data_IF_114334063618
#
_entry.id   IF_114334063618
#
_cell.length_a   1.000
_cell.length_b   1.000
_cell.length_c   1.000
_cell.angle_alpha   90.00
_cell.angle_beta   90.00
_cell.angle_gamma   90.00
#
_symmetry.space_group_name_H-M   'P 1'
#
loop_
_entity.id
_entity.type
_entity.pdbx_description
1 polymer ?
#
# COMPACT_ATOMS: atom_id res chain seq x y z
N UNK A 1 -12.51 -4.75 8.10
CA UNK A 1 -11.38 -5.12 6.97
C UNK A 1 -12.18 -6.52 6.57
N UNK A 2 -11.71 -6.32 4.63
CA UNK A 2 -11.80 -7.88 4.33
C UNK A 2 -11.01 -8.94 4.59
N UNK A 3 -11.43 -10.24 5.01
CA UNK A 3 -10.68 -11.19 5.56
C UNK A 3 -9.62 -11.79 4.59
N UNK A 4 -9.45 -11.36 3.46
CA UNK A 4 -8.27 -11.45 2.74
C UNK A 4 -7.33 -10.32 2.26
N UNK A 5 -7.01 -9.35 2.91
CA UNK A 5 -6.48 -8.41 2.42
C UNK A 5 -5.48 -8.12 2.50
N UNK A 6 -4.59 -8.82 3.20
CA UNK A 6 -2.86 -9.39 3.52
C UNK A 6 -2.79 -10.14 2.36
N UNK A 7 -3.71 -11.08 2.18
CA UNK A 7 -3.37 -11.55 0.74
C UNK A 7 -2.94 -10.88 -0.02
N UNK A 8 -4.35 -9.95 -0.42
CA UNK A 8 -4.46 -9.22 -2.00
C UNK A 8 -3.00 -7.91 -1.50
N UNK A 9 -3.07 -7.64 -0.57
CA UNK A 9 -1.35 -6.52 -0.45
C UNK A 9 0.18 -7.59 -0.78
N UNK A 10 -0.15 -8.56 -0.74
CA UNK A 10 1.09 -9.33 -0.86
C UNK A 10 1.13 -10.19 -1.98
N UNK A 11 -0.22 -10.21 -2.83
CA UNK A 11 -0.15 -10.31 -4.46
C UNK A 11 0.51 -9.21 -5.01
N UNK A 12 -0.46 -8.33 -4.57
CA UNK A 12 -0.32 -6.71 -5.33
C UNK A 12 1.15 -6.61 -4.91
N UNK A 13 2.48 -6.67 -4.51
CA UNK A 13 3.53 -6.04 -3.62
C UNK A 13 4.24 -7.36 -4.60
N UNK A 14 3.77 -8.39 -4.52
CA UNK A 14 4.48 -9.34 -5.51
C UNK A 14 4.59 -9.05 -7.15
N UNK A 15 3.31 -8.87 -7.66
CA UNK A 15 3.26 -8.41 -8.96
C UNK A 15 3.37 -7.13 -9.50
N UNK A 16 3.74 -6.10 -8.66
CA UNK A 16 4.55 -4.49 -8.48
C UNK A 16 5.95 -4.90 -9.10
N UNK A 17 6.80 -5.91 -8.04
CA UNK A 17 7.45 -5.73 -8.52
C UNK A 17 8.49 -6.67 -9.42
N UNK A 18 7.59 -8.05 -9.70
CA UNK A 18 7.51 -8.81 -11.17
C UNK A 18 7.64 -8.06 -12.39
N UNK A 19 6.70 -6.78 -11.91
CA UNK A 19 6.52 -6.38 -13.75
C UNK A 19 7.23 -5.21 -14.13
N UNK A 20 7.94 -4.32 -13.16
CA UNK A 20 8.34 -3.27 -12.69
C UNK A 20 9.74 -2.92 -12.53
N UNK A 21 10.66 -4.24 -11.80
CA UNK A 21 11.50 -4.41 -11.26
C UNK A 21 12.19 -5.22 -12.41
N UNK A 22 11.96 -6.34 -13.70
CA UNK A 22 12.58 -7.30 -14.10
C UNK A 22 14.19 -7.23 -13.62
N UNK A 23 14.77 -6.17 -14.03
CA UNK A 23 16.65 -6.17 -14.14
C UNK A 23 16.96 -6.91 -12.20
N UNK A 24 16.39 -6.07 -11.17
CA UNK A 24 16.59 -6.11 -10.39
C UNK A 24 15.82 -7.87 -9.47
N UNK A 25 14.90 -7.50 -9.93
CA UNK A 25 13.94 -8.83 -9.37
C UNK A 25 13.91 -9.74 -10.02
N UNK A 26 14.81 -11.03 -9.61
CA UNK A 26 14.82 -12.44 -10.25
C UNK A 26 14.36 -13.68 -9.48
N UNK A 27 13.00 -14.38 -9.31
CA UNK A 27 12.83 -15.19 -8.70
C UNK A 27 13.67 -16.21 -8.19
N UNK A 28 14.39 -16.87 -9.62
CA UNK A 28 15.53 -17.70 -9.11
C UNK A 28 16.78 -17.03 -8.09
N UNK A 29 16.82 -15.83 -7.92
CA UNK A 29 17.81 -15.42 -6.99
C UNK A 29 17.40 -14.53 -6.11
N UNK A 30 17.09 -15.21 -4.75
CA UNK A 30 16.73 -14.33 -4.15
C UNK A 30 17.07 -13.28 -3.16
N UNK A 31 17.75 -12.29 -3.62
CA UNK A 31 19.15 -11.53 -3.17
C UNK A 31 18.28 -10.38 -2.37
N UNK A 32 16.70 -10.08 -2.79
CA UNK A 32 15.97 -9.22 -2.79
C UNK A 32 14.66 -9.36 -2.33
N UNK A 33 14.35 -9.69 -0.99
CA UNK A 33 13.07 -10.19 -0.39
C UNK A 33 12.34 -8.79 0.22
N UNK A 34 10.79 -9.01 0.02
CA UNK A 34 9.61 -8.37 0.49
C UNK A 34 8.99 -8.85 0.72
N UNK A 35 8.42 -8.51 1.98
CA UNK A 35 7.29 -8.88 3.24
C UNK A 35 6.80 -7.91 3.64
N UNK A 36 5.70 -8.39 3.87
CA UNK A 36 4.95 -6.58 4.59
C UNK A 36 3.26 -7.67 5.05
N UNK A 37 2.88 -6.73 5.97
CA UNK A 37 1.56 -6.99 6.45
C UNK A 37 1.09 -5.52 6.63
N UNK A 38 -0.58 -5.52 6.86
CA UNK A 38 -1.61 -4.44 7.00
C UNK A 38 -1.24 -4.43 8.57
N UNK A 39 -1.06 -2.97 8.73
CA UNK A 39 -1.30 -2.95 10.32
C UNK A 39 -2.54 -1.43 10.59
N UNK A 40 -3.01 -1.01 9.83
CA UNK A 40 -3.68 -0.32 10.26
C UNK A 40 -5.14 -0.27 8.78
N UNK A 41 -6.08 -0.18 9.16
CA UNK A 41 -7.48 -0.17 8.18
C UNK A 41 -8.31 0.64 9.28
N UNK A 42 -8.67 2.11 8.69
CA UNK A 42 -9.56 2.96 9.17
C UNK A 42 -10.15 3.95 8.35
N UNK A 43 -11.56 3.88 8.93
CA UNK A 43 -12.53 4.47 8.56
C UNK A 43 -13.13 5.58 9.31
N UNK A 44 -12.95 6.82 8.79
CA UNK A 44 -13.59 7.63 10.21
C UNK A 44 -13.73 8.71 9.02
N UNK A 45 -14.34 9.69 9.63
CA UNK A 45 -15.26 10.80 9.10
C UNK A 45 -14.47 11.50 9.27
N UNK A 46 -13.95 12.70 7.98
CA UNK A 46 -13.13 13.60 7.73
C UNK A 46 -13.89 14.95 7.75
N UNK A 47 -12.80 15.87 8.90
CA UNK A 47 -13.47 16.88 9.65
C UNK A 47 -13.66 17.82 8.33
N UNK A 48 -14.65 18.39 8.15
CA UNK A 48 -15.22 19.18 7.47
C UNK A 48 -14.51 20.95 7.33
N UNK A 49 -14.12 21.17 5.89
CA UNK A 49 -13.58 22.54 5.27
C UNK A 49 -14.44 23.56 5.25
N UNK A 50 -13.65 24.23 5.22
CA UNK A 50 -14.66 25.69 5.01
C UNK A 50 -15.18 25.62 3.85
N UNK A 51 -16.03 26.27 3.44
CA UNK A 51 -17.00 26.46 2.50
C UNK A 51 -17.22 24.42 1.88
N UNK A 52 -16.99 23.45 2.48
CA UNK A 52 -17.03 22.53 2.09
C UNK A 52 -18.96 22.15 2.92
N UNK A 53 -19.99 22.06 1.62
CA UNK A 53 -21.27 21.43 2.11
C UNK A 53 -21.75 19.63 2.58
N UNK A 54 -20.60 18.83 1.58
CA UNK A 54 -20.85 17.66 1.39
C UNK A 54 -19.72 17.16 2.49
N UNK A 55 -20.26 16.23 3.37
CA UNK A 55 -19.80 14.91 4.44
C UNK A 55 -18.80 14.19 3.61
N UNK A 56 -17.98 14.17 4.14
CA UNK A 56 -16.88 13.10 3.72
C UNK A 56 -16.33 12.19 4.69
N UNK A 57 -15.93 10.76 4.60
CA UNK A 57 -15.46 10.17 5.25
C UNK A 57 -13.95 9.52 4.18
N UNK A 58 -13.09 9.08 5.53
CA UNK A 58 -11.95 8.96 4.86
C UNK A 58 -11.31 7.14 5.30
N UNK A 59 -10.58 6.80 4.11
CA UNK A 59 -10.63 5.03 4.68
C UNK A 59 -8.74 5.38 4.48
N UNK A 60 -8.38 5.04 5.50
CA UNK A 60 -6.66 4.94 5.75
C UNK A 60 -6.46 3.41 5.64
N UNK A 61 -5.24 3.15 5.17
CA UNK A 61 -4.55 1.73 4.87
C UNK A 61 -3.02 2.14 5.70
N UNK A 62 -2.60 1.40 6.42
CA UNK A 62 -1.28 1.64 6.97
C UNK A 62 -0.73 -0.19 6.43
N UNK A 63 0.77 -0.25 6.40
CA UNK A 63 1.28 -1.27 5.90
C UNK A 63 2.50 -1.16 6.54
N UNK A 64 2.85 -2.31 7.20
CA UNK A 64 4.83 -2.41 7.33
C UNK A 64 5.58 -3.11 6.60
N UNK A 65 6.58 -3.05 5.91
CA UNK A 65 7.18 -3.38 4.69
C UNK A 65 8.91 -3.90 5.43
N UNK A 66 8.82 -4.81 5.31
CA UNK A 66 10.17 -5.54 5.38
C UNK A 66 10.70 -5.00 3.69
N UNK A 67 12.15 -4.90 3.47
CA UNK A 67 12.88 -4.85 2.32
C UNK A 67 14.08 -5.68 2.64
N UNK A 68 14.56 -6.68 2.32
CA UNK A 68 15.88 -7.11 2.39
C UNK A 68 16.65 -7.25 1.30
N UNK A 69 17.89 -6.90 1.15
CA UNK A 69 18.87 -7.19 0.42
C UNK A 69 20.08 -7.91 0.62
N UNK A 70 20.32 -8.94 0.14
CA UNK A 70 21.07 -9.96 0.88
C UNK A 70 22.49 -9.53 0.18
N UNK A 71 22.76 -8.64 -0.89
CA UNK A 71 23.91 -8.52 -1.62
C UNK A 71 24.55 -7.38 -0.94
N UNK A 72 23.74 -5.91 -0.26
CA UNK A 72 23.77 -5.01 0.55
C UNK A 72 22.74 -4.72 1.62
N UNK A 73 22.91 -5.44 2.90
CA UNK A 73 22.50 -5.47 3.90
C UNK A 73 22.13 -3.54 4.49
N UNK A 74 23.06 -2.72 4.06
CA UNK A 74 22.75 -1.43 4.44
C UNK A 74 22.10 -1.12 3.68
N UNK A 75 20.97 -1.55 2.67
CA UNK A 75 20.05 -1.30 1.91
C UNK A 75 18.93 -1.74 2.39
N UNK A 76 18.52 -2.31 3.26
CA UNK A 76 17.93 -3.16 4.32
C UNK A 76 16.70 -2.35 4.65
N UNK A 77 15.54 -2.02 4.94
CA UNK A 77 14.72 -1.64 5.51
C UNK A 77 13.45 -2.42 5.91
N UNK A 78 12.72 -1.88 7.10
CA UNK A 78 11.76 -1.98 7.63
C UNK A 78 10.87 -0.62 7.86
N UNK A 79 9.79 -0.38 7.26
CA UNK A 79 9.40 0.81 7.26
C UNK A 79 7.70 0.62 7.44
N UNK A 80 7.01 1.90 7.68
CA UNK A 80 5.55 1.46 7.87
C UNK A 80 5.36 2.79 6.42
N UNK A 81 4.03 2.18 5.65
CA UNK A 81 3.48 3.13 4.43
C UNK A 81 2.42 3.10 4.71
N UNK A 82 1.75 4.21 4.31
CA UNK A 82 0.01 4.89 4.85
C UNK A 82 -0.29 5.82 3.42
N UNK A 83 -1.41 5.07 3.36
CA UNK A 83 -2.23 6.72 1.85
C UNK A 83 -3.91 6.54 2.19
N UNK A 84 -4.39 6.81 2.11
CA UNK A 84 -6.09 6.94 2.22
C UNK A 84 -6.62 7.58 0.77
N UNK A 85 -8.29 7.06 1.24
CA UNK A 85 -9.11 7.56 -0.11
C UNK A 85 -10.33 8.47 0.45
N UNK A 86 -10.77 9.73 0.75
CA UNK A 86 -11.77 10.08 0.99
C UNK A 86 -13.00 10.19 -0.16
N UNK A 87 -14.35 10.08 0.42
CA UNK A 87 -15.45 9.23 -0.42
C UNK A 87 -16.38 10.05 0.43
N UNK A 88 -17.51 10.40 -0.37
CA UNK A 88 -18.93 10.82 -0.04
C UNK A 88 -19.75 10.10 0.81
N UNK A 89 -19.88 10.49 2.20
CA UNK A 89 -20.55 9.87 3.72
C UNK A 89 -21.94 9.10 3.23
N UNK A 90 -22.30 9.70 2.12
CA UNK A 90 -23.77 9.25 1.63
C UNK A 90 -23.51 7.63 0.66
N UNK A 91 -22.35 7.49 0.45
CA UNK A 91 -21.86 6.39 -0.42
C UNK A 91 -21.96 5.35 0.34
N UNK A 92 -22.48 3.56 -0.04
CA UNK A 92 -22.88 2.48 0.78
C UNK A 92 -21.21 2.25 0.64
N UNK A 93 -20.12 2.18 1.59
CA UNK A 93 -19.18 1.66 1.81
C UNK A 93 -18.78 0.39 1.19
N UNK A 94 -19.80 -0.77 1.57
CA UNK A 94 -19.53 -1.80 1.03
C UNK A 94 -19.36 -1.95 -0.43
N UNK A 95 -20.23 -1.11 -0.73
CA UNK A 95 -20.20 -1.37 -2.43
C UNK A 95 -19.30 -1.16 -3.83
N UNK A 96 -18.48 0.14 -2.71
CA UNK A 96 -17.04 0.97 -2.99
C UNK A 96 -15.51 0.57 -2.85
N UNK A 97 -16.15 -0.56 -1.25
CA UNK A 97 -14.92 -0.64 -0.59
C UNK A 97 -13.34 -1.49 -1.56
N UNK A 98 -13.57 -2.17 -2.59
CA UNK A 98 -12.70 -2.78 -3.11
C UNK A 98 -12.28 -1.87 -4.26
N UNK A 99 -12.86 -0.55 -4.74
CA UNK A 99 -12.60 0.12 -5.46
C UNK A 99 -11.45 1.07 -4.93
N UNK A 100 -12.15 1.33 -3.64
CA UNK A 100 -11.06 2.21 -2.62
C UNK A 100 -9.42 1.76 -2.33
N UNK A 101 -10.16 0.50 -2.16
CA UNK A 101 -8.54 -0.51 -1.32
C UNK A 101 -7.73 -0.95 -2.60
N UNK A 102 -8.31 -1.04 -4.27
CA UNK A 102 -7.12 -0.95 -5.34
C UNK A 102 -6.54 0.13 -5.34
N UNK A 103 -7.23 1.48 -5.13
CA UNK A 103 -6.63 2.83 -5.43
C UNK A 103 -5.39 3.17 -4.88
N UNK A 104 -5.87 2.58 -2.90
CA UNK A 104 -4.90 2.80 -2.47
C UNK A 104 -3.29 2.06 -2.44
N UNK A 105 -4.07 0.40 -2.68
CA UNK A 105 -2.40 -0.60 -2.75
C UNK A 105 -1.76 -0.04 -4.05
N UNK A 106 -2.57 0.92 -5.00
CA UNK A 106 -1.49 1.16 -6.14
C UNK A 106 -0.95 2.86 -6.11
N UNK A 107 -1.26 3.53 -4.84
CA UNK A 107 -0.41 4.39 -4.63
C UNK A 107 0.58 4.03 -3.77
N UNK A 108 0.38 2.69 -2.78
CA UNK A 108 1.26 2.38 -2.19
C UNK A 108 2.49 1.45 -2.33
N UNK A 109 2.14 0.65 -3.82
CA UNK A 109 2.85 0.15 -4.12
C UNK A 109 3.98 0.63 -5.01
N UNK A 110 3.11 1.96 -5.61
CA UNK A 110 4.45 2.67 -5.79
C UNK A 110 5.12 3.83 -4.99
N UNK A 111 5.18 4.01 -3.39
CA UNK A 111 5.80 4.66 -2.38
C UNK A 111 6.67 3.45 -2.17
N UNK A 112 5.80 2.25 -2.13
CA UNK A 112 7.56 1.29 -1.83
C UNK A 112 8.28 0.68 -2.93
N UNK A 113 7.77 0.98 -4.17
CA UNK A 113 8.70 0.20 -5.25
C UNK A 113 9.78 1.70 -4.92
N UNK A 114 9.19 2.59 -4.75
CA UNK A 114 10.35 3.93 -4.86
C UNK A 114 11.35 3.99 -3.84
N UNK A 115 10.73 3.67 -2.71
CA UNK A 115 11.57 3.47 -1.65
C UNK A 115 12.81 2.56 -1.76
N UNK A 116 12.17 1.29 -2.56
CA UNK A 116 13.50 0.34 -2.48
C UNK A 116 14.10 0.78 -3.78
N UNK A 117 13.97 1.27 -4.68
CA UNK A 117 14.91 1.38 -5.93
C UNK A 117 15.03 2.39 -6.47
N UNK A 118 15.25 3.31 -5.57
CA UNK A 118 15.41 4.94 -6.14
C UNK A 118 16.61 5.60 -5.78
N UNK A 119 16.68 4.89 -4.25
CA UNK A 119 17.74 5.39 -3.71
C UNK A 119 19.45 5.01 -3.85
N UNK A 120 19.42 4.05 -5.05
CA UNK A 120 20.40 3.36 -5.43
C UNK A 120 21.84 4.31 -6.07
#
# INVERSE_FOLDING_TARGET
APGDINQRFSEALRSKIRNESRLVYNEQNPDIEFSGSITGFRLNPEAPQAGNTVALNKLEITVMVNFVNKKDESKSWKKPFSFFRTFESDKDFISIQDQLITEIFKQLMENIFNEAFTGW
#
